data_IF_473376775139
#
_entry.id   IF_473376775139
#
_cell.length_a   1.000
_cell.length_b   1.000
_cell.length_c   1.000
_cell.angle_alpha   90.00
_cell.angle_beta   90.00
_cell.angle_gamma   90.00
#
_symmetry.space_group_name_H-M   'P 1'
#
loop_
_entity.id
_entity.type
_entity.pdbx_description
1 polymer ?
#
# COMPACT_ATOMS: atom_id res chain seq x y z
N UNK A 1 -24.20 -9.11 16.54
CA UNK A 1 -23.65 -8.72 15.38
C UNK A 1 -22.23 -8.33 15.32
N UNK A 2 -21.79 -9.35 15.70
CA UNK A 2 -20.10 -10.02 15.96
C UNK A 2 -19.52 -10.75 15.59
N UNK A 3 -18.87 -10.92 14.10
CA UNK A 3 -18.45 -11.95 13.50
C UNK A 3 -17.39 -11.52 12.42
N UNK A 4 -16.96 -10.24 12.27
CA UNK A 4 -16.02 -9.85 11.08
C UNK A 4 -15.01 -9.08 11.27
N UNK A 5 -14.71 -9.20 12.78
CA UNK A 5 -13.43 -8.05 13.38
C UNK A 5 -11.77 -9.15 14.02
N UNK A 6 -11.34 -10.01 13.22
CA UNK A 6 -9.81 -10.44 14.03
C UNK A 6 -9.78 -9.22 14.52
N UNK A 7 -9.62 -8.76 15.81
CA UNK A 7 -9.24 -8.15 16.76
C UNK A 7 -7.80 -7.75 16.81
N UNK A 8 -7.10 -8.47 16.12
CA UNK A 8 -5.47 -8.82 16.48
C UNK A 8 -4.26 -8.52 15.36
N UNK A 9 -4.74 -8.46 13.63
CA UNK A 9 -4.08 -8.63 12.77
C UNK A 9 -3.90 -6.79 12.22
N UNK A 10 -4.81 -6.28 12.08
CA UNK A 10 -4.39 -5.11 11.69
C UNK A 10 -3.93 -3.69 12.46
N UNK A 11 -4.35 -4.39 14.04
CA UNK A 11 -3.25 -3.18 14.73
C UNK A 11 -1.71 -3.37 15.00
N UNK A 12 -1.41 -5.01 14.81
CA UNK A 12 0.30 -4.63 14.60
C UNK A 12 0.51 -4.72 13.41
N UNK A 13 -0.06 -4.49 12.20
CA UNK A 13 0.35 -3.88 10.96
C UNK A 13 0.07 -2.50 11.19
N UNK A 14 -0.39 -1.65 11.71
CA UNK A 14 -0.22 0.13 11.79
C UNK A 14 0.72 -0.11 12.32
N UNK A 15 0.91 -0.63 13.69
CA UNK A 15 1.99 0.01 14.71
C UNK A 15 3.60 -0.47 13.62
N UNK A 16 3.53 -1.38 13.45
CA UNK A 16 4.92 -1.73 12.84
C UNK A 16 4.85 -0.85 11.74
N UNK A 17 4.04 -0.36 10.25
CA UNK A 17 3.82 0.52 9.57
C UNK A 17 4.49 2.10 10.54
N UNK A 18 3.97 2.45 11.59
CA UNK A 18 4.00 3.23 11.70
C UNK A 18 5.87 3.81 12.56
N UNK A 19 6.45 2.46 12.68
CA UNK A 19 7.26 2.20 13.41
C UNK A 19 8.47 2.29 12.52
N UNK A 20 8.34 1.74 11.37
CA UNK A 20 8.90 1.63 10.05
C UNK A 20 9.20 3.30 9.19
N UNK A 21 8.10 3.93 9.09
CA UNK A 21 8.01 4.78 8.49
C UNK A 21 8.74 6.37 9.65
N UNK A 22 8.44 6.22 11.02
CA UNK A 22 9.36 7.11 11.49
C UNK A 22 11.03 6.65 11.71
N UNK A 23 10.93 5.59 11.61
CA UNK A 23 12.63 5.38 11.37
C UNK A 23 13.12 5.50 9.88
N UNK A 24 12.52 5.25 8.60
CA UNK A 24 12.88 6.25 7.10
C UNK A 24 12.83 7.14 7.21
N UNK A 25 11.50 8.08 7.30
CA UNK A 25 11.09 9.09 7.09
C UNK A 25 11.01 10.19 7.96
N UNK A 26 11.45 9.95 9.51
CA UNK A 26 10.92 10.75 9.96
C UNK A 26 9.68 11.08 11.01
N UNK A 27 9.44 12.45 11.13
CA UNK A 27 8.13 12.83 11.78
C UNK A 27 7.50 13.67 10.55
N UNK A 28 7.53 13.67 9.43
CA UNK A 28 6.86 14.26 8.39
C UNK A 28 6.69 13.39 6.78
N UNK A 29 5.87 12.58 7.37
CA UNK A 29 5.04 11.45 6.29
C UNK A 29 3.93 11.40 6.23
N UNK A 30 3.38 11.04 4.83
CA UNK A 30 1.81 10.92 5.09
C UNK A 30 1.30 9.37 4.74
N UNK A 31 0.56 8.79 5.87
CA UNK A 31 -0.11 7.12 5.52
C UNK A 31 -1.06 7.31 4.51
N UNK A 32 -1.09 6.29 3.59
CA UNK A 32 -1.93 5.98 2.27
C UNK A 32 -2.04 4.42 2.23
N UNK A 33 -3.52 4.44 1.65
CA UNK A 33 -3.96 2.67 1.71
C UNK A 33 -5.15 2.75 0.59
N UNK A 34 -5.17 1.77 0.31
CA UNK A 34 -6.74 2.03 -0.62
C UNK A 34 -8.09 1.87 0.05
N UNK A 35 -8.81 1.76 -1.27
CA UNK A 35 -10.52 2.22 -0.22
C UNK A 35 -11.15 0.44 -0.13
N UNK A 36 -10.51 -0.28 0.04
CA UNK A 36 -10.91 -1.56 0.77
C UNK A 36 -11.49 -1.26 2.04
N UNK A 37 -13.08 -2.02 2.48
CA UNK A 37 -13.81 -2.77 3.16
C UNK A 37 -12.95 -2.21 4.72
N UNK A 38 -11.88 -3.49 4.79
CA UNK A 38 -11.44 -3.01 6.09
C UNK A 38 -10.62 -1.08 6.34
N UNK A 39 -10.03 -0.76 5.06
CA UNK A 39 -9.16 0.14 5.49
C UNK A 39 -10.57 1.19 5.48
N UNK A 40 -11.42 1.15 4.91
CA UNK A 40 -13.09 2.31 5.02
C UNK A 40 -13.63 2.26 6.22
N UNK A 41 -13.38 1.26 7.02
CA UNK A 41 -14.05 1.12 8.20
C UNK A 41 -13.78 2.72 9.68
N UNK A 42 -14.68 2.67 10.42
CA UNK A 42 -14.66 4.39 11.24
C UNK A 42 -13.21 3.27 12.14
N UNK A 43 -13.04 2.66 12.81
CA UNK A 43 -11.83 2.24 13.84
C UNK A 43 -10.47 2.47 12.80
N UNK A 44 -10.99 2.31 11.83
CA UNK A 44 -9.36 2.36 10.76
C UNK A 44 -8.94 3.63 10.62
N UNK A 45 -9.97 4.34 9.96
CA UNK A 45 -9.82 5.38 9.94
C UNK A 45 -9.22 6.33 11.10
N UNK A 46 -10.15 6.40 12.22
CA UNK A 46 -9.55 6.54 13.47
C UNK A 46 -8.30 6.62 13.91
N UNK A 47 -7.75 4.89 13.74
CA UNK A 47 -6.72 4.75 14.80
C UNK A 47 -5.82 5.56 13.75
N UNK A 48 -5.70 5.51 12.50
CA UNK A 48 -4.58 6.04 11.57
C UNK A 48 -4.37 7.15 11.77
N UNK A 49 -5.87 8.03 11.58
CA UNK A 49 -5.74 9.57 12.22
C UNK A 49 -5.25 9.87 13.47
N UNK A 50 -5.19 9.39 13.92
CA UNK A 50 -4.93 9.43 15.26
C UNK A 50 -3.31 9.18 15.49
N UNK A 51 -2.81 8.05 14.85
CA UNK A 51 -1.12 7.73 15.39
C UNK A 51 -0.47 8.10 14.03
N UNK A 52 -0.65 8.48 12.88
CA UNK A 52 0.07 8.38 11.76
C UNK A 52 0.24 10.29 11.79
N UNK A 53 1.90 10.56 11.27
CA UNK A 53 1.91 12.45 11.12
C UNK A 53 1.09 12.88 10.16
N UNK A 54 0.53 12.14 9.18
CA UNK A 54 -0.73 12.36 8.24
C UNK A 54 -1.05 11.09 7.28
N UNK A 55 -2.71 11.10 7.29
CA UNK A 55 -3.13 9.78 6.38
C UNK A 55 -4.11 11.03 5.56
N UNK A 56 -4.43 10.02 4.51
CA UNK A 56 -5.31 10.43 3.80
C UNK A 56 -6.63 9.19 3.52
N UNK A 57 -7.58 10.51 4.54
CA UNK A 57 -8.96 9.42 4.81
C UNK A 57 -9.39 8.81 3.55
N UNK A 58 -10.65 8.35 3.74
CA UNK A 58 -11.25 7.30 2.54
C UNK A 58 -12.04 8.55 1.78
N UNK A 59 -12.17 9.26 2.92
CA UNK A 59 -13.36 11.01 1.57
C UNK A 59 -12.77 11.19 0.97
N UNK A 60 -11.15 11.09 1.19
CA UNK A 60 -10.23 11.90 0.33
C UNK A 60 -9.58 10.68 -0.73
N UNK A 61 -10.30 9.93 -1.02
CA UNK A 61 -9.68 8.81 -1.83
C UNK A 61 -10.14 8.21 -2.55
N UNK A 62 -10.56 8.57 -4.23
CA UNK A 62 -11.19 8.20 -5.29
C UNK A 62 -11.74 6.55 -5.05
N UNK A 63 -12.73 6.09 -5.54
CA UNK A 63 -13.21 5.17 -5.18
C UNK A 63 -12.55 4.17 -6.80
N UNK A 64 -12.38 2.63 -7.24
CA UNK A 64 -11.44 2.20 -7.55
C UNK A 64 -10.67 2.73 -8.57
N UNK A 65 -9.60 3.15 -7.97
CA UNK A 65 -8.52 3.96 -8.31
C UNK A 65 -7.06 3.02 -7.69
N UNK A 66 -6.67 1.59 -8.62
CA UNK A 66 -5.83 1.18 -8.36
C UNK A 66 -4.22 1.91 -9.24
N UNK A 67 -4.89 3.08 -9.82
CA UNK A 67 -3.97 3.93 -10.83
C UNK A 67 -3.54 5.27 -9.94
N UNK A 68 -3.75 4.78 -8.53
CA UNK A 68 -3.16 6.29 -7.59
C UNK A 68 -2.24 5.05 -6.47
N UNK A 69 -2.46 3.95 -6.07
CA UNK A 69 -1.79 2.73 -5.29
C UNK A 69 -0.22 2.12 -5.65
N UNK A 70 0.46 2.87 -5.53
CA UNK A 70 2.02 2.44 -5.99
C UNK A 70 2.16 1.08 -5.52
N UNK A 71 1.23 0.33 -4.65
CA UNK A 71 1.18 -1.47 -4.71
C UNK A 71 0.89 -2.08 -5.79
N UNK A 72 -0.21 -1.12 -6.19
CA UNK A 72 -0.97 -1.80 -7.72
C UNK A 72 -0.53 -1.49 -9.03
N UNK A 73 -0.31 -0.30 -8.97
CA UNK A 73 0.47 0.28 -10.68
C UNK A 73 2.11 0.19 -10.55
N UNK A 74 2.68 -0.37 -9.62
CA UNK A 74 4.19 -0.83 -9.81
C UNK A 74 4.69 -2.03 -8.51
N UNK A 75 4.61 -1.71 -7.32
CA UNK A 75 5.06 -2.91 -6.21
C UNK A 75 5.23 -4.34 -6.72
N UNK A 76 3.97 -4.82 -6.93
CA UNK A 76 3.57 -5.73 -7.17
C UNK A 76 4.13 -6.28 -8.63
N UNK A 77 4.04 -5.63 -9.91
CA UNK A 77 4.71 -5.96 -10.62
C UNK A 77 6.47 -6.38 -10.43
N UNK A 78 6.93 -5.59 -10.02
CA UNK A 78 8.56 -5.61 -9.81
C UNK A 78 8.52 -6.89 -8.92
N UNK A 79 7.81 -7.06 -7.57
CA UNK A 79 8.14 -8.31 -6.82
C UNK A 79 7.51 -9.48 -7.96
N UNK A 80 6.79 -9.57 -8.36
CA UNK A 80 6.11 -10.48 -9.90
C UNK A 80 7.67 -10.83 -10.65
N UNK A 81 7.92 -9.67 -10.94
CA UNK A 81 8.82 -10.33 -12.03
C UNK A 81 10.37 -10.67 -11.25
N UNK A 82 10.45 -10.50 -10.11
CA UNK A 82 11.61 -11.08 -9.48
C UNK A 82 11.40 -12.70 -8.90
N UNK A 83 9.93 -13.15 -8.61
CA UNK A 83 9.84 -14.39 -8.30
C UNK A 83 10.55 -15.60 -9.24
N UNK A 84 10.65 -16.70 -8.34
CA UNK A 84 10.82 -18.12 -9.61
C UNK A 84 9.22 -18.74 -9.20
N UNK A 85 8.80 -18.82 -10.44
CA UNK A 85 7.22 -18.71 -10.55
C UNK A 85 6.99 -20.68 -10.85
N UNK A 86 8.10 -21.20 -10.95
CA UNK A 86 8.59 -22.52 -11.49
C UNK A 86 8.42 -23.16 -9.98
N UNK A 87 9.42 -22.67 -8.93
CA UNK A 87 9.20 -22.90 -7.68
C UNK A 87 8.21 -22.78 -6.70
N UNK A 88 6.84 -22.29 -7.25
CA UNK A 88 5.46 -22.08 -6.76
C UNK A 88 5.08 -23.18 -6.44
N UNK A 89 4.77 -24.37 -5.86
CA UNK A 89 3.83 -24.83 -6.00
C UNK A 89 3.18 -25.11 -4.63
N UNK A 90 3.70 -24.47 -3.68
CA UNK A 90 2.52 -24.64 -2.20
C UNK A 90 2.48 -22.95 -1.71
N UNK A 91 1.35 -22.90 -0.62
CA UNK A 91 1.83 -21.78 -0.22
C UNK A 91 2.99 -20.74 0.75
N UNK A 92 4.18 -22.19 1.27
CA UNK A 92 4.94 -21.77 1.81
C UNK A 92 6.24 -21.75 0.74
N UNK A 93 6.21 -22.63 -0.10
CA UNK A 93 7.43 -21.82 -1.42
C UNK A 93 6.66 -20.57 -1.73
N UNK A 94 5.49 -20.35 -2.07
CA UNK A 94 4.85 -18.87 -2.27
C UNK A 94 5.31 -17.88 -1.21
N UNK A 95 5.23 -17.82 -0.10
CA UNK A 95 5.75 -16.52 1.27
C UNK A 95 7.37 -16.84 0.78
N UNK A 96 8.32 -17.85 1.04
CA UNK A 96 9.59 -17.54 0.54
C UNK A 96 9.92 -17.11 -0.99
N UNK A 97 9.19 -17.18 -1.45
CA UNK A 97 9.70 -16.34 -3.01
C UNK A 97 9.16 -14.83 -3.46
N UNK A 98 7.81 -14.44 -2.36
CA UNK A 98 7.67 -13.22 -1.80
C UNK A 98 8.49 -12.60 -1.34
N UNK A 99 9.60 -13.08 0.22
CA UNK A 99 10.75 -12.49 0.64
C UNK A 99 11.55 -12.78 -0.11
N UNK A 100 11.92 -13.50 -0.84
CA UNK A 100 13.11 -13.84 -1.71
C UNK A 100 13.49 -12.26 -2.74
N UNK A 101 11.76 -12.20 -2.93
CA UNK A 101 11.45 -11.19 -4.72
C UNK A 101 11.88 -9.59 -3.64
N UNK A 102 11.43 -9.34 -2.68
CA UNK A 102 11.39 -8.00 -2.06
C UNK A 102 12.74 -8.06 -1.72
N UNK A 103 13.66 -8.72 -1.78
CA UNK A 103 15.35 -8.23 -1.51
C UNK A 103 15.99 -7.95 -3.12
N UNK A 104 15.21 -8.51 -3.75
CA UNK A 104 15.90 -8.37 -5.48
C UNK A 104 15.13 -7.22 -6.09
N UNK A 105 14.61 -6.46 -5.39
CA UNK A 105 13.65 -5.50 -6.23
C UNK A 105 14.71 -3.67 -6.33
N UNK A 106 15.16 -3.55 -7.28
CA UNK A 106 15.49 -2.53 -6.96
C UNK A 106 14.84 -1.05 -6.13
N UNK A 107 15.68 -0.50 -5.45
CA UNK A 107 15.20 0.43 -4.14
C UNK A 107 14.77 1.91 -4.98
N UNK A 108 15.67 1.82 -6.22
CA UNK A 108 15.02 3.27 -6.77
C UNK A 108 13.93 3.12 -7.61
N UNK A 109 13.45 2.08 -8.27
CA UNK A 109 12.02 1.68 -8.83
C UNK A 109 10.85 1.74 -7.67
N UNK A 110 11.16 1.38 -6.74
CA UNK A 110 9.70 1.54 -5.38
C UNK A 110 9.85 3.07 -5.09
N UNK A 111 10.99 3.92 -5.11
CA UNK A 111 11.15 5.39 -4.67
C UNK A 111 10.33 6.04 -5.95
N UNK A 112 11.14 5.57 -7.16
CA UNK A 112 10.08 6.52 -8.66
C UNK A 112 8.36 6.07 -8.22
N UNK A 113 8.11 5.04 -7.76
CA UNK A 113 6.90 4.71 -7.81
C UNK A 113 5.80 6.01 -6.91
N UNK A 114 6.84 5.77 -5.86
CA UNK A 114 6.40 7.11 -4.52
C UNK A 114 6.14 7.97 -5.37
N UNK A 115 7.40 8.78 -6.11
CA UNK A 115 7.40 10.10 -6.98
C UNK A 115 6.15 10.32 -8.06
N UNK A 116 6.09 9.25 -8.55
CA UNK A 116 5.01 9.02 -9.55
C UNK A 116 3.44 9.52 -9.11
N UNK A 117 2.99 9.07 -7.24
CA UNK A 117 2.21 9.38 -7.50
C UNK A 117 1.16 10.65 -8.01
N UNK A 118 2.31 12.03 -7.52
CA UNK A 118 1.73 13.06 -7.74
C UNK A 118 1.55 13.83 -9.32
N UNK A 119 2.52 12.79 -10.00
CA UNK A 119 2.00 13.11 -12.21
C UNK A 119 1.15 12.08 -12.00
N UNK A 120 0.92 10.95 -11.57
CA UNK A 120 -0.80 10.02 -11.77
C UNK A 120 -1.43 11.22 -11.35
N UNK A 121 -1.75 11.41 -10.19
CA UNK A 121 -2.80 12.65 -9.82
C UNK A 121 -3.23 13.88 -10.36
N UNK A 122 -2.02 14.56 -11.23
CA UNK A 122 -2.52 15.06 -12.40
C UNK A 122 -2.97 14.97 -13.59
N UNK A 123 -2.31 13.76 -14.19
CA UNK A 123 -2.77 12.77 -15.60
C UNK A 123 -3.79 13.00 -14.87
N UNK A 124 -4.36 11.98 -14.14
CA UNK A 124 -6.22 11.81 -13.70
C UNK A 124 -7.14 13.23 -13.95
N UNK A 125 -6.33 13.95 -13.17
CA UNK A 125 -7.29 15.30 -13.18
C UNK A 125 -7.39 15.79 -14.42
N UNK A 126 -6.39 15.31 -15.69
CA UNK A 126 -6.14 15.88 -16.86
C UNK A 126 -7.22 15.32 -17.63
N UNK A 127 -7.51 13.92 -17.17
CA UNK A 127 -8.06 13.30 -18.17
C UNK A 127 -9.63 13.23 -17.91
N UNK A 128 -10.10 14.21 -16.96
CA UNK A 128 -11.36 14.13 -16.57
C UNK A 128 -11.80 13.07 -15.03
N UNK A 129 -11.03 12.32 -14.60
CA UNK A 129 -10.87 11.36 -13.99
C UNK A 129 -10.78 9.93 -14.29
N UNK A 130 -10.24 9.67 -15.69
CA UNK A 130 -10.48 9.00 -16.44
C UNK A 130 -9.24 8.02 -16.25
N UNK A 131 -9.23 6.32 -16.20
CA UNK A 131 -8.27 5.53 -15.71
C UNK A 131 -7.08 6.13 -16.69
N UNK A 132 -5.91 5.71 -16.17
CA UNK A 132 -4.45 5.92 -16.95
C UNK A 132 -4.02 4.62 -17.49
N UNK A 133 -2.72 5.01 -18.20
CA UNK A 133 -2.08 3.63 -18.72
C UNK A 133 -0.85 3.60 -17.87
#
# INVERSE_FOLDING_TARGET
MERWMPRFTSMKFFQYALECGDKMLGDDWTYQQDGARPHTHHLTQEWCATHFPDFIPETRWPPNSPDLCALDYSLWNELTRCMNWDRITTKATLIEEIKSSVTKVDKEKILNSILDFTIRLREIKRNGGSYIH
#
